data_IF_042469902990
#
_entry.id   IF_042469902990
#
_cell.length_a   1.000
_cell.length_b   1.000
_cell.length_c   1.000
_cell.angle_alpha   90.00
_cell.angle_beta   90.00
_cell.angle_gamma   90.00
#
_symmetry.space_group_name_H-M   'P 1'
#
loop_
_entity.id
_entity.type
_entity.pdbx_description
1 polymer ?
#
# COMPACT_ATOMS: atom_id res chain seq x y z
N UNK A 1 0.32 -17.57 11.76
CA UNK A 1 0.11 -16.71 13.01
C UNK A 1 -0.69 -15.46 11.54
N UNK A 2 -1.67 -15.21 11.96
CA UNK A 2 -2.54 -13.79 11.26
C UNK A 2 -2.11 -12.11 11.48
N UNK A 3 -1.61 -11.74 10.56
CA UNK A 3 -0.91 -10.42 10.62
C UNK A 3 -1.74 -8.92 10.45
N UNK A 4 -2.90 -9.81 9.64
CA UNK A 4 -3.67 -8.74 8.61
C UNK A 4 -4.68 -8.84 7.56
N UNK A 5 -5.09 -8.13 6.77
CA UNK A 5 -5.66 -8.00 5.58
C UNK A 5 -5.68 -6.52 4.65
N UNK A 6 -5.88 -6.93 3.38
CA UNK A 6 -6.57 -5.84 2.60
C UNK A 6 -7.08 -6.27 1.26
N UNK A 7 -8.49 -6.50 1.44
CA UNK A 7 -9.31 -7.47 0.31
C UNK A 7 -9.13 -8.95 0.52
N UNK A 8 -8.46 -8.93 -0.64
CA UNK A 8 -8.20 -10.89 -1.05
C UNK A 8 -6.58 -10.86 -0.49
N UNK A 9 -6.18 -9.76 -0.21
CA UNK A 9 -4.75 -10.00 0.44
C UNK A 9 -4.78 -10.49 2.04
N UNK A 10 -4.35 -11.58 2.25
CA UNK A 10 -4.19 -12.04 3.62
C UNK A 10 -2.88 -11.95 4.06
N UNK A 11 -2.58 -11.08 5.33
CA UNK A 11 -1.13 -11.11 5.19
C UNK A 11 -0.92 -12.03 6.13
N UNK A 12 0.00 -13.15 6.18
CA UNK A 12 0.19 -14.31 7.20
C UNK A 12 1.90 -14.89 7.58
N UNK A 13 1.47 -15.37 8.22
CA UNK A 13 2.73 -15.63 8.51
C UNK A 13 3.36 -17.21 9.24
N UNK A 14 3.58 -18.25 8.72
CA UNK A 14 3.88 -19.50 8.96
C UNK A 14 5.07 -20.29 8.46
N UNK A 15 4.88 -21.57 9.01
CA UNK A 15 5.86 -22.59 8.50
C UNK A 15 6.17 -22.55 6.86
N UNK A 16 5.00 -22.67 6.47
CA UNK A 16 4.71 -22.71 4.90
C UNK A 16 4.86 -21.39 4.07
N UNK A 17 4.79 -20.15 4.63
CA UNK A 17 4.17 -19.07 4.41
C UNK A 17 5.03 -17.82 5.08
N UNK A 18 5.25 -17.06 4.19
CA UNK A 18 5.59 -15.72 5.17
C UNK A 18 4.89 -14.35 4.17
N UNK A 19 4.39 -13.64 4.17
CA UNK A 19 3.82 -12.56 3.02
C UNK A 19 3.33 -11.82 4.30
N UNK A 20 4.20 -11.08 4.89
CA UNK A 20 3.70 -9.63 5.54
C UNK A 20 4.09 -8.48 4.94
N UNK A 21 3.50 -7.14 5.08
CA UNK A 21 3.82 -5.66 4.86
C UNK A 21 5.13 -5.76 5.67
N UNK A 22 5.96 -4.63 4.82
CA UNK A 22 7.05 -4.04 5.36
C UNK A 22 6.94 -2.40 5.24
N UNK A 23 7.67 -1.79 6.08
CA UNK A 23 7.90 -0.34 5.62
C UNK A 23 6.96 0.21 5.45
N UNK A 24 5.55 0.58 6.27
CA UNK A 24 4.25 0.83 6.59
C UNK A 24 5.05 2.18 6.44
N UNK A 25 3.92 3.30 5.37
CA UNK A 25 4.55 4.49 5.50
C UNK A 25 3.09 5.16 5.40
N UNK A 26 2.88 6.76 6.18
CA UNK A 26 1.86 7.24 5.04
C UNK A 26 1.77 8.67 5.63
N UNK A 27 1.06 9.53 5.07
CA UNK A 27 0.85 10.87 5.18
C UNK A 27 -0.92 11.54 5.65
N UNK A 28 -0.69 12.26 5.92
CA UNK A 28 -2.14 13.18 6.18
C UNK A 28 -1.78 14.44 6.40
N UNK A 29 -3.06 15.28 5.92
CA UNK A 29 -2.52 17.04 4.94
C UNK A 29 -3.59 17.69 4.98
N UNK A 30 -3.25 18.69 5.02
CA UNK A 30 -4.52 19.97 4.98
C UNK A 30 -4.17 20.85 3.85
N UNK A 31 -5.07 21.46 3.01
CA UNK A 31 -4.67 22.32 1.52
C UNK A 31 -4.89 23.65 2.54
N UNK A 32 -4.47 24.47 2.37
CA UNK A 32 -3.82 25.92 2.82
C UNK A 32 -3.56 26.92 1.63
N UNK A 33 -4.65 27.58 1.66
CA UNK A 33 -4.64 29.45 0.61
C UNK A 33 -3.49 29.85 1.61
N UNK A 34 -2.70 30.71 0.53
CA UNK A 34 -1.62 32.28 1.24
C UNK A 34 -2.62 33.41 0.52
N UNK A 35 -3.34 34.69 1.61
CA UNK A 35 -3.43 35.60 1.49
C UNK A 35 -2.75 36.47 1.80
N UNK A 36 -1.81 37.25 0.16
CA UNK A 36 -0.99 38.47 0.60
C UNK A 36 -2.11 39.71 0.67
N UNK A 37 -1.26 40.42 2.35
CA UNK A 37 -1.80 41.45 2.44
C UNK A 37 -0.86 42.60 2.12
N UNK A 38 -1.24 44.04 1.84
CA UNK A 38 -0.34 44.83 1.51
C UNK A 38 0.30 45.33 2.92
N UNK A 39 1.85 44.97 2.84
CA UNK A 39 3.11 45.58 3.87
C UNK A 39 2.50 45.06 5.69
N UNK A 40 1.94 43.59 4.95
CA UNK A 40 2.00 42.54 6.49
C UNK A 40 2.79 41.54 5.72
N UNK A 41 2.02 40.68 7.16
CA UNK A 41 2.63 39.14 6.68
C UNK A 41 1.21 38.58 5.75
N UNK A 42 1.40 36.86 5.10
CA UNK A 42 0.05 36.52 4.20
C UNK A 42 -0.50 36.14 5.55
N UNK A 43 -1.89 35.94 5.34
CA UNK A 43 -2.96 34.95 6.24
C UNK A 43 -3.06 33.89 5.32
N UNK A 44 -2.77 32.52 6.10
CA UNK A 44 -3.24 31.43 5.67
C UNK A 44 -4.81 31.28 6.06
N UNK A 45 -5.40 30.57 4.77
CA UNK A 45 -6.62 30.12 5.11
C UNK A 45 -6.47 28.61 4.75
N UNK A 46 -7.26 27.55 5.41
CA UNK A 46 -7.61 26.47 5.62
C UNK A 46 -9.08 25.94 4.30
N UNK A 47 -8.63 25.44 3.15
CA UNK A 47 -8.74 25.53 2.02
C UNK A 47 -9.76 23.69 1.81
N UNK A 48 -9.04 22.76 2.47
CA UNK A 48 -9.68 21.51 3.01
C UNK A 48 -8.36 20.58 3.57
N UNK A 49 -8.96 19.79 3.63
CA UNK A 49 -8.13 18.40 3.78
C UNK A 49 -7.64 17.55 2.60
N UNK A 50 -6.87 16.92 2.96
CA UNK A 50 -6.02 16.16 2.05
C UNK A 50 -6.51 14.39 2.38
N UNK A 51 -6.49 13.23 1.59
CA UNK A 51 -6.70 12.27 1.49
C UNK A 51 -5.73 11.95 2.23
N UNK A 52 -5.69 10.79 3.02
CA UNK A 52 -4.72 10.28 3.61
C UNK A 52 -3.99 9.25 2.86
N UNK A 53 -2.57 8.92 2.38
CA UNK A 53 -1.79 8.14 1.66
C UNK A 53 -1.01 7.04 2.93
N UNK A 54 -1.26 6.07 2.07
CA UNK A 54 -0.66 4.79 2.57
C UNK A 54 -0.06 4.30 1.68
N UNK A 55 1.96 3.82 2.16
CA UNK A 55 2.54 2.72 1.36
C UNK A 55 3.11 1.91 1.87
N UNK A 56 3.68 0.95 1.36
CA UNK A 56 3.91 -0.27 2.21
C UNK A 56 4.61 -1.30 1.23
N UNK A 57 5.45 -2.12 1.41
CA UNK A 57 6.59 -2.67 0.53
C UNK A 57 6.57 -4.45 1.13
N UNK A 58 6.18 -5.36 0.02
CA UNK A 58 5.73 -6.69 0.37
C UNK A 58 7.24 -7.43 -0.30
N UNK A 59 7.72 -8.30 0.07
CA UNK A 59 9.06 -9.20 -0.49
C UNK A 59 7.98 -10.54 -0.85
N UNK A 60 7.72 -11.00 -2.30
CA UNK A 60 7.48 -12.11 -2.32
C UNK A 60 8.70 -12.87 -3.07
N UNK A 61 9.25 -13.89 -2.34
CA UNK A 61 9.73 -15.14 -2.08
C UNK A 61 9.19 -16.05 -2.67
N UNK A 62 9.63 -17.23 -3.84
CA UNK A 62 9.19 -18.55 -4.00
C UNK A 62 9.49 -19.44 -2.89
N UNK A 63 10.90 -19.35 -2.05
CA UNK A 63 11.36 -20.28 -1.07
C UNK A 63 10.42 -20.29 0.17
N UNK A 64 9.66 -18.71 0.52
CA UNK A 64 9.06 -18.79 1.69
C UNK A 64 7.55 -19.39 1.16
N UNK A 65 7.36 -19.99 0.08
CA UNK A 65 5.80 -20.67 -0.38
C UNK A 65 5.04 -19.77 -1.14
N UNK A 66 5.51 -18.61 -1.11
CA UNK A 66 4.51 -17.65 -1.90
C UNK A 66 4.72 -17.99 -3.68
N UNK A 67 3.94 -17.99 -4.68
CA UNK A 67 4.26 -18.06 -5.99
C UNK A 67 4.42 -16.67 -6.52
N UNK A 68 5.68 -15.87 -6.45
CA UNK A 68 5.83 -14.26 -6.84
C UNK A 68 5.10 -14.23 -7.80
N UNK A 69 4.97 -14.56 -9.08
CA UNK A 69 4.06 -14.67 -10.45
C UNK A 69 2.73 -14.46 -10.03
N UNK A 70 2.32 -15.38 -9.60
CA UNK A 70 0.57 -15.50 -8.82
C UNK A 70 0.36 -14.38 -8.13
N UNK A 71 1.17 -14.06 -7.08
CA UNK A 71 0.92 -13.42 -6.17
C UNK A 71 0.68 -12.13 -6.63
N UNK A 72 1.36 -11.38 -7.55
CA UNK A 72 1.61 -10.05 -8.48
C UNK A 72 0.62 -10.29 -9.51
N UNK A 73 0.52 -11.12 -10.28
CA UNK A 73 -0.55 -11.15 -11.08
C UNK A 73 -1.80 -10.48 -10.30
N UNK A 74 -2.22 -10.89 -9.03
CA UNK A 74 -3.32 -10.89 -8.24
C UNK A 74 -3.37 -9.65 -7.85
N UNK A 75 -2.29 -9.11 -7.33
CA UNK A 75 -2.16 -7.31 -6.93
C UNK A 75 -2.14 -6.59 -7.98
N UNK A 76 -1.91 -6.76 -9.09
CA UNK A 76 -2.43 -5.70 -10.32
C UNK A 76 -3.71 -5.97 -10.57
N UNK A 77 -3.91 -6.97 -10.87
CA UNK A 77 -5.44 -7.13 -11.03
C UNK A 77 -6.66 -6.44 -10.25
N UNK A 78 -5.88 -6.19 -8.48
CA UNK A 78 -7.17 -5.65 -7.94
C UNK A 78 -6.60 -4.00 -8.21
N UNK A 79 -5.55 -3.25 -8.66
CA UNK A 79 -5.20 -1.79 -9.05
C UNK A 79 -6.17 -1.93 -10.20
N UNK A 80 -6.35 -2.66 -10.99
CA UNK A 80 -7.07 -2.79 -12.04
C UNK A 80 -8.05 -2.79 -12.58
N UNK A 81 -9.22 -3.53 -10.97
CA UNK A 81 -10.18 -3.59 -10.97
C UNK A 81 -10.76 -2.30 -9.69
N UNK A 82 -9.42 -1.54 -9.61
CA UNK A 82 -9.81 -0.21 -8.26
C UNK A 82 -10.44 -0.83 -7.48
N UNK A 83 -9.98 -1.68 -6.66
CA UNK A 83 -10.78 -2.49 -5.77
C UNK A 83 -10.31 -1.39 -4.24
N UNK A 84 -11.59 -1.41 -3.17
CA UNK A 84 -11.55 -0.48 -2.32
C UNK A 84 -12.62 -1.34 -1.10
N UNK A 85 -11.22 -1.31 0.27
CA UNK A 85 -11.23 -2.24 0.98
C UNK A 85 -10.50 -1.77 2.16
N UNK A 86 -10.69 -2.40 3.59
CA UNK A 86 -10.14 -1.52 4.93
C UNK A 86 -8.54 -2.10 4.69
N UNK A 87 -7.45 -1.85 5.37
CA UNK A 87 -6.28 -2.10 5.68
C UNK A 87 -6.46 -2.46 7.07
N UNK A 88 -6.72 -3.62 7.47
CA UNK A 88 -6.00 -4.35 8.87
C UNK A 88 -4.88 -4.68 9.34
N UNK A 89 -4.47 -4.79 10.32
CA UNK A 89 -3.03 -5.31 10.42
C UNK A 89 -3.47 -4.56 11.96
N UNK A 90 -2.99 -6.17 12.79
CA UNK A 90 -2.87 -6.41 14.42
C UNK A 90 -4.06 -6.69 14.80
N UNK A 91 -5.62 -6.93 13.98
CA UNK A 91 -6.32 -7.20 14.36
C UNK A 91 -7.58 -5.29 14.28
N UNK A 92 -6.87 -4.26 14.24
CA UNK A 92 -7.36 -2.96 13.88
C UNK A 92 -6.80 -2.27 12.33
N UNK A 93 -8.42 -1.96 12.12
CA UNK A 93 -8.04 -1.13 10.79
C UNK A 93 -7.04 0.05 11.21
N UNK A 94 -6.34 0.30 10.09
CA UNK A 94 -5.15 1.21 10.19
C UNK A 94 -6.08 2.89 9.78
N UNK A 95 -7.43 2.64 9.22
CA UNK A 95 -7.32 4.03 9.24
C UNK A 95 -8.94 3.99 9.62
N UNK A 96 -9.92 5.17 9.68
CA UNK A 96 -11.62 5.06 9.96
C UNK A 96 -12.49 4.44 8.20
N UNK A 97 -12.03 5.22 6.93
CA UNK A 97 -11.78 4.63 6.54
C UNK A 97 -11.69 3.51 5.25
N UNK A 98 -12.28 3.23 4.24
CA UNK A 98 -11.66 2.75 3.47
C UNK A 98 -10.56 3.13 2.37
N UNK A 99 -9.48 2.15 1.72
CA UNK A 99 -8.14 2.54 0.79
C UNK A 99 -8.70 2.44 -0.21
N UNK A 100 -8.41 3.02 -1.42
CA UNK A 100 -8.36 2.63 -3.07
C UNK A 100 -6.56 2.10 -3.09
N UNK A 101 -6.45 0.90 -4.00
CA UNK A 101 -5.24 1.13 -4.69
C UNK A 101 -4.78 2.04 -5.24
N UNK A 102 -4.25 3.01 -5.45
CA UNK A 102 -3.36 3.96 -6.46
C UNK A 102 -2.73 3.33 -7.13
N UNK A 103 -1.96 2.53 -6.82
CA UNK A 103 -0.18 2.34 -7.46
C UNK A 103 0.34 0.90 -7.20
N UNK A 104 1.03 0.54 -7.64
CA UNK A 104 2.07 -0.46 -7.74
C UNK A 104 3.00 -0.75 -8.24
N UNK A 105 4.17 -0.73 -7.86
CA UNK A 105 5.73 -0.89 -8.40
C UNK A 105 6.24 -2.19 -8.00
N UNK A 106 6.95 -3.13 -9.13
CA UNK A 106 7.43 -4.47 -8.86
C UNK A 106 8.73 -3.95 -9.29
N UNK A 107 9.82 -4.62 -8.11
CA UNK A 107 11.18 -4.65 -8.24
C UNK A 107 11.43 -6.31 -8.74
N UNK A 108 11.71 -6.73 -9.92
CA UNK A 108 12.62 -8.36 -10.12
C UNK A 108 13.45 -8.32 -9.64
N UNK A 109 14.16 -8.67 -8.64
CA UNK A 109 15.28 -9.16 -7.86
C UNK A 109 16.03 -10.08 -8.41
N UNK A 110 15.45 -11.09 -8.39
CA UNK A 110 16.04 -12.67 -8.97
C UNK A 110 15.12 -13.36 -9.71
N UNK A 111 15.48 -13.80 -10.90
CA UNK A 111 14.83 -14.55 -11.95
C UNK A 111 15.60 -15.72 -11.62
N UNK A 112 15.21 -17.20 -11.51
CA UNK A 112 16.06 -18.01 -11.54
C UNK A 112 15.81 -18.85 -13.66
N UNK A 113 16.20 -19.86 -13.46
CA UNK A 113 16.46 -20.63 -14.70
C UNK A 113 15.39 -21.24 -15.13
N UNK A 114 14.88 -21.34 -16.68
CA UNK A 114 13.67 -21.12 -17.12
C UNK A 114 12.59 -19.81 -16.74
N UNK A 115 13.45 -18.65 -16.55
CA UNK A 115 12.52 -17.60 -16.65
C UNK A 115 12.02 -17.44 -15.17
N UNK A 116 11.56 -17.85 -14.17
CA UNK A 116 10.82 -18.16 -13.07
C UNK A 116 11.28 -17.22 -12.47
N UNK A 117 9.95 -16.00 -11.91
CA UNK A 117 10.79 -15.16 -10.92
C UNK A 117 10.48 -16.06 -10.30
N UNK A 118 11.41 -16.04 -8.61
CA UNK A 118 12.14 -16.25 -7.26
C UNK A 118 12.04 -15.26 -6.61
N UNK A 119 12.28 -14.19 -6.66
CA UNK A 119 12.16 -13.06 -5.54
C UNK A 119 11.44 -12.08 -6.37
N UNK A 120 10.45 -10.82 -6.09
CA UNK A 120 10.28 -9.71 -6.26
C UNK A 120 9.69 -8.75 -4.99
N UNK A 121 10.07 -7.63 -4.91
CA UNK A 121 9.56 -6.64 -3.76
C UNK A 121 9.02 -5.95 -4.87
N UNK A 122 7.54 -5.82 -4.16
CA UNK A 122 6.55 -4.92 -4.26
C UNK A 122 5.97 -4.05 -3.45
N UNK A 123 5.81 -3.01 -4.45
CA UNK A 123 5.43 -1.25 -3.18
C UNK A 123 4.08 -1.22 -3.78
N UNK A 124 2.98 -0.85 -2.76
CA UNK A 124 1.58 -1.09 -2.85
C UNK A 124 1.77 0.86 -2.15
N UNK A 125 0.97 1.63 -2.77
CA UNK A 125 0.24 2.42 -3.06
C UNK A 125 -1.05 2.71 -2.90
N UNK A 126 -1.70 3.33 -1.81
CA UNK A 126 -2.82 3.08 -0.89
C UNK A 126 -3.37 4.88 -0.71
N UNK A 127 -4.83 5.19 -1.08
CA UNK A 127 -5.18 6.20 -0.70
C UNK A 127 -6.91 6.07 -0.18
N UNK A 128 -7.01 7.05 0.68
CA UNK A 128 -7.96 6.78 1.61
C UNK A 128 -9.62 7.81 0.56
N UNK A 129 -10.67 6.35 0.67
CA UNK A 129 -11.84 6.70 -0.27
C UNK A 129 -12.61 7.48 0.94
N UNK A 130 -13.22 8.41 0.50
CA UNK A 130 -14.49 9.07 0.92
C UNK A 130 -15.57 9.06 0.07
#
# INVERSE_FOLDING_TARGET
MWVGCFGELVFSVSNRRIFTPDSISGSAGSEWAAHNTIGGKPKSEKTGVKLKKRKFTITLDSQFGESPRVTLALINKMVEEGRVDYLIIGSMPVGMCQYKMTDVSDDWEEVVADGKLARCKVEITLEEYV
#
